data_IF_273899866308
#
_entry.id   IF_273899866308
#
_cell.length_a   1.000
_cell.length_b   1.000
_cell.length_c   1.000
_cell.angle_alpha   90.00
_cell.angle_beta   90.00
_cell.angle_gamma   90.00
#
_symmetry.space_group_name_H-M   'P 1'
#
loop_
_entity.id
_entity.type
_entity.pdbx_description
1 polymer ?
#
# COMPACT_ATOMS: atom_id res chain seq x y z
N UNK A 1 32.85 -19.09 -9.62
CA UNK A 1 31.56 -17.68 -8.44
C UNK A 1 30.42 -18.00 -8.79
N UNK A 2 29.76 -18.37 -7.37
CA UNK A 2 28.40 -18.29 -7.12
C UNK A 2 27.37 -17.22 -6.89
N UNK A 3 26.84 -17.01 -7.99
CA UNK A 3 25.83 -15.32 -7.34
C UNK A 3 24.26 -15.99 -6.80
N UNK A 4 24.12 -15.57 -5.79
CA UNK A 4 23.09 -15.93 -5.20
C UNK A 4 21.83 -14.96 -5.86
N UNK A 5 20.80 -15.39 -6.08
CA UNK A 5 19.87 -14.60 -7.06
C UNK A 5 18.36 -15.25 -5.92
N UNK A 6 18.04 -13.96 -5.32
CA UNK A 6 16.89 -14.59 -4.34
C UNK A 6 15.52 -14.56 -4.98
N UNK A 7 14.55 -15.35 -4.64
CA UNK A 7 13.53 -15.56 -5.03
C UNK A 7 12.64 -15.17 -4.60
N UNK A 8 11.42 -14.94 -5.97
CA UNK A 8 10.09 -13.87 -5.55
C UNK A 8 9.44 -13.37 -4.31
N UNK A 9 9.69 -14.65 -3.42
CA UNK A 9 8.82 -14.64 -1.73
C UNK A 9 9.72 -13.68 -1.01
N UNK A 10 11.00 -13.81 -1.52
CA UNK A 10 11.55 -12.71 -0.21
C UNK A 10 11.89 -11.43 -0.58
N UNK A 11 11.53 -10.80 -1.65
CA UNK A 11 10.87 -9.92 -1.78
C UNK A 11 9.36 -9.53 -1.67
N UNK A 12 8.85 -10.53 -1.64
CA UNK A 12 7.19 -10.64 -1.04
C UNK A 12 7.49 -10.57 0.59
N UNK A 13 8.08 -11.17 1.15
CA UNK A 13 8.48 -10.76 2.36
C UNK A 13 8.99 -9.77 2.92
N UNK A 14 10.12 -8.96 2.31
CA UNK A 14 10.40 -7.93 2.06
C UNK A 14 9.61 -6.83 2.43
N UNK A 15 8.48 -6.44 1.91
CA UNK A 15 7.87 -5.18 1.85
C UNK A 15 7.26 -5.53 3.22
N UNK A 16 6.75 -6.44 4.15
CA UNK A 16 6.47 -6.31 5.38
C UNK A 16 7.78 -5.89 6.53
N UNK A 17 8.75 -6.94 6.34
CA UNK A 17 9.86 -7.24 7.37
C UNK A 17 10.58 -5.67 7.65
N UNK A 18 10.64 -5.50 6.51
CA UNK A 18 11.62 -3.89 6.64
C UNK A 18 11.13 -3.04 6.76
N UNK A 19 9.48 -2.61 6.86
CA UNK A 19 9.21 -1.49 7.25
C UNK A 19 7.89 -1.27 8.58
N UNK A 20 7.50 -2.67 8.84
CA UNK A 20 7.08 -3.10 9.94
C UNK A 20 7.75 -3.36 11.35
N UNK A 21 8.09 -2.58 12.22
CA UNK A 21 9.00 -2.64 13.07
C UNK A 21 8.32 -3.61 14.56
N UNK A 22 9.06 -3.91 15.10
CA UNK A 22 8.79 -4.54 16.53
C UNK A 22 7.99 -3.41 16.98
N UNK A 23 6.88 -4.22 17.82
CA UNK A 23 5.81 -3.14 18.44
C UNK A 23 5.22 -2.34 17.44
N UNK A 24 5.02 -2.86 16.36
CA UNK A 24 3.85 -2.12 15.09
C UNK A 24 2.63 -2.43 15.71
N UNK A 25 1.50 -1.81 15.97
CA UNK A 25 0.05 -2.87 15.49
C UNK A 25 -0.53 -2.61 14.22
N UNK A 26 -1.70 -3.70 14.10
CA UNK A 26 -2.34 -4.01 13.27
C UNK A 26 -3.87 -2.76 13.28
N UNK A 27 -3.21 -1.97 12.38
CA UNK A 27 -4.86 -0.78 12.20
C UNK A 27 -5.84 -1.20 11.18
N UNK A 28 -6.55 -0.73 11.28
CA UNK A 28 -8.08 -1.02 10.70
C UNK A 28 -8.10 -0.42 9.36
N UNK A 29 -8.78 -0.85 8.32
CA UNK A 29 -8.70 0.01 7.14
C UNK A 29 -10.12 -0.13 6.89
N UNK A 30 -10.68 1.02 6.57
CA UNK A 30 -12.29 1.28 6.04
C UNK A 30 -11.89 1.31 4.56
N UNK A 31 -12.68 0.56 4.09
CA UNK A 31 -12.85 1.22 2.70
C UNK A 31 -14.17 2.04 2.51
N UNK A 32 -13.76 3.49 2.25
CA UNK A 32 -14.52 4.20 1.79
C UNK A 32 -15.54 4.25 0.65
N UNK A 33 -16.52 3.74 0.61
CA UNK A 33 -17.52 3.46 -0.37
C UNK A 33 -17.95 5.06 -1.49
N UNK A 34 -16.75 5.07 -2.40
CA UNK A 34 -17.18 6.49 -3.47
C UNK A 34 -18.52 6.49 -3.99
N UNK A 35 -18.96 5.93 -3.92
CA UNK A 35 -20.77 5.84 -4.37
C UNK A 35 -21.56 5.32 -3.14
N UNK A 36 -22.19 6.38 -2.36
CA UNK A 36 -23.90 6.15 -1.90
C UNK A 36 -24.82 5.29 -2.55
N UNK A 37 -25.19 3.83 -2.61
CA UNK A 37 -26.45 3.77 -2.64
C UNK A 37 -26.75 2.00 -2.60
N UNK A 38 -27.41 1.31 -1.83
CA UNK A 38 -28.43 0.60 -2.11
C UNK A 38 -28.44 -0.22 -3.23
N UNK A 39 -27.58 -0.68 -4.10
CA UNK A 39 -27.86 -1.44 -5.57
C UNK A 39 -26.42 -2.80 -5.41
N UNK A 40 -27.30 -3.35 -5.00
CA UNK A 40 -26.74 -5.16 -4.80
C UNK A 40 -25.73 -5.47 -5.66
N UNK A 41 -26.08 -4.80 -7.22
CA UNK A 41 -25.27 -5.59 -8.39
C UNK A 41 -24.06 -4.66 -8.39
N UNK A 42 -24.08 -3.24 -7.81
CA UNK A 42 -22.76 -2.77 -7.72
C UNK A 42 -21.58 -3.13 -6.77
N UNK A 43 -22.10 -3.77 -5.35
CA UNK A 43 -21.16 -4.82 -4.69
C UNK A 43 -20.39 -5.63 -5.27
N UNK A 44 -21.05 -6.75 -6.51
CA UNK A 44 -20.21 -7.60 -7.16
C UNK A 44 -18.73 -7.02 -8.11
N UNK A 45 -18.92 -5.63 -8.52
CA UNK A 45 -18.01 -5.30 -9.62
C UNK A 45 -17.14 -3.97 -8.49
N UNK A 46 -17.09 -4.04 -7.01
CA UNK A 46 -16.41 -3.12 -6.62
C UNK A 46 -14.80 -3.65 -6.75
N UNK A 47 -13.88 -2.71 -7.28
CA UNK A 47 -12.31 -2.99 -7.59
C UNK A 47 -11.80 -3.23 -6.22
N UNK A 48 -12.32 -2.58 -5.21
CA UNK A 48 -11.40 -3.00 -4.14
C UNK A 48 -11.32 -4.00 -3.47
N UNK A 49 -12.85 -5.51 -4.10
CA UNK A 49 -12.44 -6.65 -3.44
C UNK A 49 -11.28 -7.51 -4.17
N UNK A 50 -10.77 -6.68 -5.04
CA UNK A 50 -9.54 -7.62 -5.83
C UNK A 50 -8.37 -6.70 -5.34
N UNK A 51 -8.46 -5.93 -4.50
CA UNK A 51 -7.62 -5.25 -3.58
C UNK A 51 -7.10 -5.78 -2.45
N UNK A 52 -6.44 -6.47 -1.76
CA UNK A 52 -5.95 -7.18 -0.25
C UNK A 52 -4.65 -6.42 0.78
N UNK A 53 -5.51 -5.69 1.57
CA UNK A 53 -4.60 -4.89 2.13
C UNK A 53 -4.76 -4.89 3.78
N UNK A 54 -3.05 -4.37 4.48
CA UNK A 54 -3.08 -4.87 5.33
C UNK A 54 -2.27 -3.23 5.82
N UNK A 55 -2.74 -2.78 6.86
CA UNK A 55 -1.70 -1.13 7.45
C UNK A 55 -1.01 -1.80 8.79
N UNK A 56 -0.51 -1.29 9.28
CA UNK A 56 0.34 -0.82 9.86
C UNK A 56 0.86 0.59 11.05
N UNK A 57 0.68 0.64 11.91
CA UNK A 57 1.20 2.11 12.54
C UNK A 57 2.44 1.83 13.79
N UNK A 58 2.90 2.77 14.41
CA UNK A 58 3.85 2.63 15.62
C UNK A 58 3.49 2.72 16.63
N UNK A 59 3.74 2.55 17.87
CA UNK A 59 2.75 2.92 19.25
C UNK A 59 2.33 4.68 19.26
N UNK A 60 3.19 5.40 18.91
CA UNK A 60 3.11 6.76 18.95
C UNK A 60 2.34 7.65 17.79
N UNK A 61 1.48 6.64 16.93
CA UNK A 61 1.24 7.00 15.67
C UNK A 61 1.86 7.88 14.32
N UNK A 62 3.36 8.07 14.76
CA UNK A 62 4.38 8.72 13.84
C UNK A 62 4.52 8.06 12.58
N UNK A 63 4.55 6.75 12.36
CA UNK A 63 5.01 5.81 11.60
C UNK A 63 3.59 5.06 11.12
N UNK A 64 3.53 5.17 9.76
CA UNK A 64 2.53 4.51 9.07
C UNK A 64 3.32 3.41 8.14
N UNK A 65 2.50 2.36 8.06
CA UNK A 65 3.12 1.30 6.56
C UNK A 65 2.04 0.63 6.11
N UNK A 66 1.51 1.19 4.73
CA UNK A 66 0.54 0.10 4.37
C UNK A 66 1.45 -0.99 3.25
N UNK A 67 0.92 -2.43 3.26
CA UNK A 67 1.19 -3.52 2.87
C UNK A 67 -0.28 -3.93 1.79
N UNK A 68 0.06 -3.69 0.32
CA UNK A 68 -1.18 -4.39 -0.27
C UNK A 68 -0.76 -5.35 -1.77
N UNK A 69 -2.10 -6.15 -1.66
CA UNK A 69 -1.83 -7.47 -3.42
C UNK A 69 -2.91 -6.43 -3.98
N UNK A 70 -2.65 -5.85 -5.33
CA UNK A 70 -3.35 -6.06 -6.61
C UNK A 70 -3.88 -7.10 -7.35
N UNK A 71 -4.81 -7.63 -7.89
CA UNK A 71 -4.94 -8.41 -8.77
C UNK A 71 -5.58 -8.21 -9.89
N UNK A 72 -6.23 -6.88 -9.96
CA UNK A 72 -6.30 -6.28 -10.88
C UNK A 72 -5.54 -5.92 -11.99
N UNK A 73 -5.62 -6.74 -13.43
CA UNK A 73 -5.09 -6.50 -14.50
C UNK A 73 -4.37 -4.93 -15.12
N UNK A 74 -5.49 -3.96 -15.33
CA UNK A 74 -5.89 -2.87 -15.57
C UNK A 74 -5.06 -2.06 -14.07
N UNK A 75 -4.45 -0.88 -15.01
CA UNK A 75 -3.88 0.42 -14.03
C UNK A 75 -5.16 0.63 -12.95
N UNK A 76 -4.86 0.66 -11.87
CA UNK A 76 -6.52 1.33 -10.70
C UNK A 76 -5.38 2.50 -10.20
N UNK A 77 -6.02 3.58 -9.49
CA UNK A 77 -5.95 4.53 -9.11
C UNK A 77 -6.08 4.43 -8.07
N UNK A 78 -5.70 4.01 -6.57
CA UNK A 78 -6.16 3.97 -4.93
C UNK A 78 -5.55 5.25 -4.51
N UNK A 79 -6.82 5.79 -3.39
CA UNK A 79 -6.46 7.21 -2.83
C UNK A 79 -6.50 6.66 -1.51
N UNK A 80 -5.54 6.64 -0.43
CA UNK A 80 -5.48 6.54 0.46
C UNK A 80 -5.50 7.60 2.11
N UNK A 81 -6.91 7.57 2.61
CA UNK A 81 -7.16 8.64 3.76
C UNK A 81 -6.57 8.31 5.16
N UNK A 82 -5.51 9.26 5.29
CA UNK A 82 -4.12 9.06 6.39
C UNK A 82 -4.92 9.60 7.91
N UNK A 83 -6.05 9.25 7.91
CA UNK A 83 -6.77 9.90 9.02
C UNK A 83 -6.49 9.24 10.60
N UNK A 84 -6.36 10.36 11.33
CA UNK A 84 -5.64 10.43 12.61
C UNK A 84 -4.26 10.01 12.56
N UNK A 85 -3.42 10.44 11.56
CA UNK A 85 -1.96 11.14 11.66
C UNK A 85 -1.37 11.97 11.37
N UNK A 86 -0.58 12.36 11.67
CA UNK A 86 -0.21 14.19 11.87
C UNK A 86 0.88 14.19 10.58
N UNK A 87 0.34 13.69 9.22
CA UNK A 87 1.16 14.06 8.36
C UNK A 87 1.19 15.53 7.70
N UNK A 88 2.02 16.24 7.24
CA UNK A 88 1.85 17.24 6.92
C UNK A 88 1.94 17.73 5.60
N UNK A 89 1.34 18.59 4.82
CA UNK A 89 0.84 18.31 3.40
C UNK A 89 2.66 19.06 2.90
N UNK A 90 2.52 17.99 1.99
CA UNK A 90 3.69 17.82 0.94
C UNK A 90 4.83 16.59 1.79
N UNK A 91 4.74 16.41 2.95
CA UNK A 91 5.06 15.42 3.33
C UNK A 91 5.50 13.72 2.08
N UNK A 92 6.91 13.27 2.35
CA UNK A 92 6.91 12.17 1.21
C UNK A 92 6.77 10.93 2.16
N UNK A 93 5.96 9.98 1.32
CA UNK A 93 5.81 8.54 1.72
C UNK A 93 6.59 7.75 0.59
N UNK A 94 7.10 6.75 0.86
CA UNK A 94 7.79 5.74 0.11
C UNK A 94 6.74 4.75 -1.00
N UNK A 95 7.45 4.43 -1.79
CA UNK A 95 6.30 3.34 -2.52
C UNK A 95 7.24 2.35 -2.92
N UNK A 96 7.32 1.01 -2.79
CA UNK A 96 7.71 -0.20 -3.27
C UNK A 96 7.04 -0.66 -4.14
N UNK A 97 7.29 -1.44 -4.96
CA UNK A 97 6.73 -2.32 -6.11
C UNK A 97 7.42 -3.31 -5.98
N UNK A 98 6.75 -4.57 -6.18
CA UNK A 98 7.26 -5.92 -6.40
C UNK A 98 5.82 -6.66 -8.04
N UNK A 99 6.65 -7.15 -8.85
CA UNK A 99 5.74 -7.48 -10.09
C UNK A 99 6.86 -8.51 -10.96
N UNK A 100 6.14 -9.17 -11.87
CA UNK A 100 7.13 -9.88 -12.68
C UNK A 100 8.18 -9.55 -13.42
N UNK A 101 8.13 -8.18 -13.35
CA UNK A 101 9.01 -6.90 -14.23
C UNK A 101 10.22 -6.17 -13.51
N UNK A 102 9.43 -6.47 -11.69
CA UNK A 102 9.73 -5.34 -10.77
C UNK A 102 10.36 -6.15 -9.24
N UNK A 103 11.54 -6.23 -8.71
CA UNK A 103 11.48 -6.85 -7.62
C UNK A 103 11.89 -5.72 -6.52
N UNK A 104 11.19 -5.07 -5.70
CA UNK A 104 11.14 -4.51 -4.62
C UNK A 104 11.49 -3.23 -4.97
N UNK A 105 11.23 -2.62 -6.11
CA UNK A 105 11.73 -1.63 -6.72
C UNK A 105 11.18 -0.14 -5.90
N UNK A 106 11.65 0.75 -5.69
CA UNK A 106 11.30 1.73 -5.06
C UNK A 106 10.76 2.96 -6.65
N UNK A 107 9.65 3.21 -5.81
CA UNK A 107 8.86 4.22 -7.18
C UNK A 107 9.10 5.74 -6.62
N UNK A 108 8.50 6.29 -7.78
CA UNK A 108 8.21 8.36 -7.24
C UNK A 108 7.75 8.10 -5.75
N UNK A 109 8.29 8.76 -5.16
CA UNK A 109 7.90 9.33 -3.60
C UNK A 109 6.47 9.54 -4.22
N UNK A 110 5.55 9.93 -3.11
CA UNK A 110 4.13 10.23 -2.85
C UNK A 110 4.02 11.35 -1.76
N UNK A 111 3.42 12.65 -2.59
CA UNK A 111 3.36 13.67 -1.41
C UNK A 111 2.08 13.08 -0.78
N UNK A 112 1.58 13.26 0.13
CA UNK A 112 0.61 13.89 1.33
C UNK A 112 0.13 15.04 0.64
N UNK A 113 -1.27 14.93 0.45
CA UNK A 113 -1.96 16.39 0.31
C UNK A 113 -3.56 16.06 1.08
N UNK A 114 -3.84 17.31 1.55
CA UNK A 114 -5.48 17.09 2.55
C UNK A 114 -5.21 15.69 3.36
N UNK A 115 -4.29 15.43 3.75
CA UNK A 115 -4.35 14.05 4.90
C UNK A 115 -4.46 12.90 3.96
N UNK A 116 -4.73 12.96 2.28
CA UNK A 116 -4.44 11.88 0.95
C UNK A 116 -3.35 11.85 0.76
N UNK A 117 -2.82 9.85 0.53
CA UNK A 117 -1.69 9.85 -0.20
C UNK A 117 -2.43 9.01 -1.61
N UNK A 118 -1.86 9.07 -2.72
CA UNK A 118 -2.62 8.58 -3.89
C UNK A 118 -1.34 8.09 -4.87
N UNK A 119 -1.81 6.67 -5.00
CA UNK A 119 -0.85 5.74 -5.83
C UNK A 119 -1.42 5.03 -7.22
N UNK A 120 -0.67 4.56 -7.59
CA UNK A 120 -1.04 4.20 -9.41
C UNK A 120 -0.61 2.89 -9.45
N UNK A 121 -1.58 1.81 -9.21
CA UNK A 121 -1.09 -0.08 -8.71
C UNK A 121 -0.77 -0.19 -10.43
N UNK A 122 -0.14 -0.70 -11.07
CA UNK A 122 -0.02 -1.05 -12.71
C UNK A 122 -0.08 -2.32 -12.52
N UNK A 123 -0.94 -3.04 -13.08
CA UNK A 123 -1.86 -4.46 -13.05
C UNK A 123 -1.69 -5.21 -12.09
N UNK A 124 -0.94 -6.57 -11.90
CA UNK A 124 -1.17 -7.26 -10.75
C UNK A 124 0.44 -6.85 -10.28
N UNK A 125 0.23 -6.74 -8.42
CA UNK A 125 1.58 -5.95 -8.31
C UNK A 125 1.28 -6.16 -6.58
N UNK A 126 1.97 -6.61 -5.79
CA UNK A 126 2.64 -6.44 -4.41
C UNK A 126 3.10 -5.06 -4.32
N UNK A 127 2.43 -4.31 -3.10
CA UNK A 127 3.17 -2.97 -3.10
C UNK A 127 3.11 -2.89 -1.86
N UNK A 128 3.95 -1.49 -1.39
CA UNK A 128 4.07 -0.94 0.10
C UNK A 128 3.78 0.77 0.00
N UNK A 129 3.56 1.19 0.63
CA UNK A 129 3.48 2.62 0.93
C UNK A 129 3.78 2.76 2.37
N UNK A 130 4.81 3.57 2.82
CA UNK A 130 5.03 3.72 3.98
C UNK A 130 5.76 5.52 4.38
N UNK A 131 5.92 5.75 5.41
CA UNK A 131 6.71 7.19 6.33
C UNK A 131 8.03 6.36 6.27
N UNK A 132 8.65 5.05 6.16
CA UNK A 132 9.98 4.57 7.16
C UNK A 132 10.75 4.66 5.53
N UNK A 133 11.62 5.39 5.17
CA UNK A 133 12.95 5.42 4.02
C UNK A 133 13.26 4.20 4.02
#
# INVERSE_FOLDING_TARGET
HWKYTPRPRYYIAKHLFRHVLPGFFKIALTPVDTEKKSDIYKIWHDPLRHIRMVAFTSPDRVHFTLVGMNLIEKDFRLKIELKGFNFHSGQKLYYYVTSPKKNYERMKSVSVKNNCAEIILNGKCIFTLTSIP
#
